data_IF_257205554986
#
_entry.id   IF_257205554986
#
_cell.length_a   1.000
_cell.length_b   1.000
_cell.length_c   1.000
_cell.angle_alpha   90.00
_cell.angle_beta   90.00
_cell.angle_gamma   90.00
#
_symmetry.space_group_name_H-M   'P 1'
#
loop_
_entity.id
_entity.type
_entity.pdbx_description
1 polymer ?
#
# COMPACT_ATOMS: atom_id res chain seq x y z
N UNK A 1 14.66 -11.91 9.56
CA UNK A 1 15.70 -10.68 10.21
C UNK A 1 14.92 -9.28 10.18
N UNK A 2 14.58 -8.73 11.34
CA UNK A 2 13.57 -7.44 11.00
C UNK A 2 14.56 -6.35 11.42
N UNK A 3 15.54 -6.18 11.43
CA UNK A 3 16.33 -4.83 11.67
C UNK A 3 16.60 -3.75 10.52
N UNK A 4 16.41 -4.80 8.95
CA UNK A 4 16.53 -3.17 8.06
C UNK A 4 15.35 -2.42 7.95
N UNK A 5 13.94 -3.22 8.04
CA UNK A 5 13.17 -2.24 8.26
C UNK A 5 12.82 -1.10 8.95
N UNK A 6 13.10 -1.43 10.17
CA UNK A 6 13.23 -0.44 11.12
C UNK A 6 14.49 0.73 10.69
N UNK A 7 15.67 0.45 10.06
CA UNK A 7 16.77 1.31 9.61
C UNK A 7 16.46 2.36 8.19
N UNK A 8 15.47 1.99 7.22
CA UNK A 8 15.06 1.99 6.41
C UNK A 8 13.96 3.41 6.90
N UNK A 9 13.00 3.22 7.77
CA UNK A 9 12.73 4.29 8.43
C UNK A 9 13.16 5.16 8.99
N UNK A 10 13.82 4.59 9.62
CA UNK A 10 14.78 5.83 10.22
C UNK A 10 15.53 6.89 9.32
N UNK A 11 16.57 6.10 8.05
CA UNK A 11 16.47 7.64 7.15
C UNK A 11 15.67 7.75 6.41
N UNK A 12 14.31 7.67 6.37
CA UNK A 12 13.00 8.22 5.50
C UNK A 12 12.85 9.63 6.34
N UNK A 13 13.00 9.46 7.42
CA UNK A 13 12.52 10.66 8.94
C UNK A 13 13.65 11.48 8.62
N UNK A 14 14.98 11.44 8.52
CA UNK A 14 15.92 12.77 8.52
C UNK A 14 16.14 12.80 6.92
N UNK A 15 15.75 12.08 6.10
CA UNK A 15 15.56 12.54 4.30
C UNK A 15 14.93 13.32 4.17
N UNK A 16 13.19 13.33 5.18
CA UNK A 16 11.97 13.98 4.67
C UNK A 16 12.10 15.37 5.24
N UNK A 17 12.98 15.83 6.37
CA UNK A 17 12.96 16.88 7.56
C UNK A 17 14.46 17.67 6.99
N UNK A 18 15.37 17.01 6.39
CA UNK A 18 16.48 17.65 5.57
C UNK A 18 16.18 19.25 5.21
N UNK A 19 16.39 20.23 5.18
CA UNK A 19 16.45 21.36 4.61
C UNK A 19 16.42 21.29 2.69
N UNK A 20 16.89 20.61 2.35
CA UNK A 20 16.86 20.53 0.91
C UNK A 20 16.04 20.08 0.60
N UNK A 21 15.72 18.82 1.06
CA UNK A 21 14.48 17.82 0.55
C UNK A 21 13.97 18.92 0.65
N UNK A 22 12.88 19.67 1.62
CA UNK A 22 12.35 20.34 1.53
C UNK A 22 11.76 21.66 0.82
N UNK A 23 13.11 22.55 0.31
CA UNK A 23 12.79 23.21 -0.62
C UNK A 23 13.21 22.45 -2.31
N UNK A 24 13.48 21.34 -1.91
CA UNK A 24 13.49 20.57 -3.13
C UNK A 24 11.52 20.59 -3.58
N UNK A 25 11.21 19.63 -2.73
CA UNK A 25 9.59 19.41 -2.36
C UNK A 25 8.55 20.17 -2.46
N UNK A 26 9.65 21.75 -2.76
CA UNK A 26 8.42 23.18 -2.14
C UNK A 26 7.94 22.84 -1.29
N UNK A 27 8.37 22.67 -0.02
CA UNK A 27 7.70 22.60 1.48
C UNK A 27 7.67 24.10 1.98
N UNK A 28 6.38 25.10 2.27
CA UNK A 28 6.16 26.24 2.60
C UNK A 28 6.98 26.52 3.91
N UNK A 29 7.83 27.12 4.20
CA UNK A 29 8.43 27.37 5.49
C UNK A 29 7.13 27.84 6.44
N UNK A 30 7.10 27.59 7.45
CA UNK A 30 6.44 27.71 8.60
C UNK A 30 4.47 26.80 8.09
N UNK A 31 4.46 26.27 7.42
CA UNK A 31 2.72 25.35 7.45
C UNK A 31 2.67 24.05 7.94
N UNK A 32 4.33 23.00 8.36
CA UNK A 32 4.70 22.25 8.73
C UNK A 32 6.18 22.06 9.79
N UNK A 33 5.96 21.72 10.75
CA UNK A 33 7.14 21.40 11.80
C UNK A 33 8.00 20.76 11.06
N UNK A 34 7.57 19.39 11.74
CA UNK A 34 7.70 18.37 11.50
C UNK A 34 7.25 17.21 10.46
N UNK A 35 7.93 16.63 9.50
CA UNK A 35 7.08 15.26 8.98
C UNK A 35 7.47 14.01 9.82
N UNK A 36 6.45 13.21 9.65
CA UNK A 36 6.42 12.27 10.53
C UNK A 36 5.52 11.43 9.71
N UNK A 37 5.74 9.88 9.74
CA UNK A 37 5.09 9.09 8.69
C UNK A 37 3.56 8.83 8.89
N UNK A 38 3.71 8.34 10.35
CA UNK A 38 2.41 8.11 10.68
C UNK A 38 2.05 9.31 11.92
N UNK A 39 0.64 9.67 11.64
CA UNK A 39 0.24 10.42 12.96
C UNK A 39 -0.32 9.60 13.68
N UNK A 40 -0.72 10.03 14.86
CA UNK A 40 -1.63 9.85 15.97
C UNK A 40 -2.73 9.98 16.52
N UNK A 41 -3.73 10.33 15.30
CA UNK A 41 -4.99 10.78 15.03
C UNK A 41 -6.28 9.69 15.68
N UNK A 42 -6.73 9.91 16.44
CA UNK A 42 -7.79 8.97 16.71
C UNK A 42 -8.81 9.40 15.61
N UNK A 43 -8.69 8.39 15.10
CA UNK A 43 -10.09 8.28 13.39
C UNK A 43 -10.78 7.46 13.52
N UNK A 44 -12.04 8.00 13.97
CA UNK A 44 -13.56 7.01 13.57
C UNK A 44 -13.47 5.99 13.19
N UNK A 45 -13.96 4.92 13.14
CA UNK A 45 -13.54 3.47 12.79
C UNK A 45 -15.47 3.26 12.61
N UNK A 46 -16.28 3.98 12.08
CA UNK A 46 -17.33 3.72 11.35
C UNK A 46 -17.67 2.70 10.29
N UNK A 47 -16.59 2.50 9.51
CA UNK A 47 -17.08 1.65 8.47
C UNK A 47 -16.49 0.42 8.53
N UNK A 48 -17.50 -0.82 8.75
CA UNK A 48 -17.12 -1.94 9.17
C UNK A 48 -16.31 -2.94 8.38
N UNK A 49 -16.69 -2.92 7.29
CA UNK A 49 -16.07 -3.34 6.03
C UNK A 49 -16.34 -2.21 4.80
N UNK A 50 -15.25 -2.77 4.02
CA UNK A 50 -14.72 -2.20 2.93
C UNK A 50 -15.66 -3.03 1.62
N UNK A 51 -16.27 -4.05 1.57
CA UNK A 51 -17.18 -4.70 0.86
C UNK A 51 -17.81 -4.30 -0.17
N UNK A 52 -19.07 -3.32 0.45
CA UNK A 52 -19.71 -3.19 -0.77
C UNK A 52 -19.42 -1.92 -1.22
N UNK A 53 -18.62 -0.77 -0.86
CA UNK A 53 -17.64 -0.40 -1.84
C UNK A 53 -17.15 -0.85 -2.98
N UNK A 54 -16.33 -2.04 -2.90
CA UNK A 54 -15.59 -2.54 -3.58
C UNK A 54 -16.27 -3.07 -4.81
N UNK A 55 -17.52 -3.84 -4.61
CA UNK A 55 -18.76 -4.58 -4.84
C UNK A 55 -19.52 -3.40 -6.08
N UNK A 56 -19.47 -1.98 -5.35
CA UNK A 56 -20.25 -0.90 -6.28
C UNK A 56 -19.22 -0.58 -7.54
N UNK A 57 -17.45 -0.56 -7.36
CA UNK A 57 -16.99 -0.39 -7.88
C UNK A 57 -16.41 -1.31 -9.39
N UNK A 58 -16.91 -2.83 -8.92
CA UNK A 58 -16.15 -3.72 -9.65
C UNK A 58 -17.78 -4.12 -10.12
N UNK A 59 -19.51 -3.59 -9.82
CA UNK A 59 -20.62 -3.46 -10.95
C UNK A 59 -19.99 -2.27 -11.51
N UNK A 60 -19.35 -1.03 -11.64
CA UNK A 60 -19.76 -0.16 -12.54
C UNK A 60 -18.20 -0.58 -13.24
N UNK A 61 -17.68 -1.54 -13.37
CA UNK A 61 -16.72 -1.80 -14.65
C UNK A 61 -15.26 -1.69 -14.40
N UNK A 62 -14.91 -0.93 -13.43
CA UNK A 62 -13.29 -1.11 -12.71
C UNK A 62 -12.63 -1.99 -12.22
N UNK A 63 -11.72 -2.43 -12.89
CA UNK A 63 -10.95 -3.43 -12.85
C UNK A 63 -10.03 -3.37 -11.51
N UNK A 64 -10.01 -4.13 -10.90
CA UNK A 64 -9.23 -4.73 -9.77
C UNK A 64 -7.76 -5.08 -9.44
N UNK A 65 -7.01 -4.80 -9.30
CA UNK A 65 -5.90 -5.57 -8.78
C UNK A 65 -5.73 -6.01 -7.35
N UNK A 66 -5.71 -7.13 -7.02
CA UNK A 66 -5.74 -7.26 -5.42
C UNK A 66 -3.87 -8.43 -5.24
N UNK A 67 -2.90 -7.86 -4.59
CA UNK A 67 -2.24 -8.73 -4.14
C UNK A 67 -1.92 -8.66 -2.90
N UNK A 68 -0.92 -9.24 -2.36
CA UNK A 68 -1.03 -9.71 -0.88
C UNK A 68 0.51 -10.71 -0.73
N UNK A 69 1.68 -10.11 0.28
CA UNK A 69 2.84 -11.12 0.42
C UNK A 69 2.14 -12.03 1.29
N UNK A 70 2.72 -13.46 1.75
CA UNK A 70 2.71 -14.67 2.24
C UNK A 70 3.24 -14.66 3.11
N UNK A 71 4.53 -13.37 3.85
CA UNK A 71 5.20 -13.76 4.57
C UNK A 71 4.32 -12.17 5.86
N UNK A 72 3.38 -11.72 5.26
CA UNK A 72 2.69 -10.35 5.86
C UNK A 72 2.00 -11.38 7.03
N UNK A 73 2.32 -11.05 8.53
CA UNK A 73 1.36 -11.31 9.51
C UNK A 73 0.26 -10.82 10.31
N UNK A 74 0.51 -9.20 9.85
CA UNK A 74 -0.75 -8.15 9.89
C UNK A 74 -2.08 -8.32 9.61
N UNK A 75 -1.83 -8.53 7.72
CA UNK A 75 -2.50 -8.78 7.11
C UNK A 75 -2.26 -10.46 6.76
N UNK A 76 -2.67 -11.59 6.68
CA UNK A 76 -2.26 -12.19 6.36
C UNK A 76 -3.00 -12.58 4.76
N UNK A 77 -2.02 -13.35 3.82
CA UNK A 77 -2.79 -13.80 3.03
C UNK A 77 -3.88 -14.88 2.69
N UNK A 78 -3.87 -15.27 3.59
CA UNK A 78 -5.55 -16.44 3.77
C UNK A 78 -6.45 -15.11 3.61
N UNK A 79 -6.62 -14.64 4.78
CA UNK A 79 -7.48 -13.34 4.99
C UNK A 79 -8.08 -12.46 3.56
N UNK A 80 -6.94 -12.29 2.70
CA UNK A 80 -6.85 -11.81 1.49
C UNK A 80 -7.58 -12.76 0.38
N UNK A 81 -7.19 -13.66 0.62
CA UNK A 81 -7.54 -14.77 -0.03
C UNK A 81 -9.40 -15.07 -0.26
N UNK A 82 -9.68 -15.20 1.50
CA UNK A 82 -11.10 -15.22 1.77
C UNK A 82 -11.77 -14.16 1.61
N UNK A 83 -11.45 -13.00 1.26
CA UNK A 83 -11.63 -11.78 0.87
C UNK A 83 -12.35 -11.70 -0.36
N UNK A 84 -11.22 -12.18 -1.21
CA UNK A 84 -11.43 -12.12 -3.06
C UNK A 84 -12.36 -12.85 -3.33
N UNK A 85 -12.42 -14.07 -2.36
CA UNK A 85 -13.62 -15.33 -2.51
C UNK A 85 -15.14 -14.27 -2.32
N UNK A 86 -14.96 -13.92 -1.41
CA UNK A 86 -16.57 -13.08 -1.08
C UNK A 86 -16.98 -12.27 -1.71
N UNK A 87 -16.01 -11.40 -3.09
CA UNK A 87 -16.08 -10.72 -3.96
C UNK A 87 -16.40 -11.89 -5.88
N UNK A 88 -16.44 -12.74 -5.76
CA UNK A 88 -16.51 -14.01 -6.57
C UNK A 88 -15.90 -13.27 -7.83
N UNK A 89 -14.62 -13.13 -7.52
CA UNK A 89 -13.30 -12.85 -8.45
C UNK A 89 -12.27 -14.23 -8.04
N UNK A 90 -11.80 -13.89 -9.17
CA UNK A 90 -10.33 -14.52 -9.76
C UNK A 90 -9.18 -14.43 -9.36
N UNK A 91 -8.99 -14.82 -7.92
CA UNK A 91 -7.42 -14.21 -7.24
C UNK A 91 -6.23 -14.66 -8.22
N UNK A 92 -5.58 -13.34 -8.67
CA UNK A 92 -4.20 -13.75 -9.05
C UNK A 92 -3.34 -12.65 -8.43
N UNK A 93 -2.30 -12.72 -7.54
CA UNK A 93 -1.25 -11.91 -7.05
C UNK A 93 -0.14 -12.10 -6.02
N UNK A 94 1.16 -12.00 -6.05
CA UNK A 94 2.04 -12.40 -5.39
C UNK A 94 2.99 -10.72 -4.77
N UNK A 95 3.34 -10.67 -3.89
CA UNK A 95 4.31 -10.20 -2.95
C UNK A 95 4.34 -8.28 -3.13
N UNK A 96 4.44 -8.01 -1.69
CA UNK A 96 4.91 -6.34 -1.38
C UNK A 96 6.27 -6.00 -1.86
N UNK A 97 5.99 -4.79 -2.61
CA UNK A 97 6.82 -3.79 -2.76
C UNK A 97 8.50 -3.76 -2.62
N UNK A 98 8.22 -3.22 -1.03
CA UNK A 98 9.64 -3.78 -0.57
C UNK A 98 10.33 -4.62 -0.81
N UNK A 99 10.33 -6.34 -0.48
CA UNK A 99 10.80 -7.20 -0.08
C UNK A 99 10.79 -7.84 -1.95
N UNK A 100 10.08 -7.98 -2.39
CA UNK A 100 10.06 -8.08 -3.97
C UNK A 100 9.81 -6.79 -5.06
N UNK A 101 10.72 -6.02 -5.09
CA UNK A 101 10.51 -4.75 -6.29
C UNK A 101 10.26 -5.11 -7.91
N UNK A 102 11.05 -5.89 -8.20
CA UNK A 102 11.29 -6.17 -9.70
C UNK A 102 9.80 -7.24 -10.02
N UNK A 103 9.45 -8.25 -9.04
CA UNK A 103 8.29 -8.90 -9.46
C UNK A 103 6.92 -8.14 -8.77
N UNK A 104 7.16 -7.12 -7.92
CA UNK A 104 5.91 -6.20 -7.71
C UNK A 104 6.02 -5.24 -9.14
N UNK A 105 6.74 -4.67 -9.58
CA UNK A 105 7.26 -3.72 -10.82
C UNK A 105 6.58 -4.39 -12.60
N UNK A 106 7.16 -6.04 -12.62
CA UNK A 106 6.52 -6.48 -13.55
C UNK A 106 4.78 -6.93 -13.00
N UNK A 107 4.54 -7.67 -12.49
CA UNK A 107 3.01 -7.45 -11.73
C UNK A 107 1.97 -5.92 -12.47
N UNK A 108 2.66 -5.04 -12.04
CA UNK A 108 1.82 -3.47 -11.91
C UNK A 108 1.81 -3.43 -13.92
N UNK A 109 3.47 -3.87 -14.34
CA UNK A 109 3.39 -3.47 -15.86
C UNK A 109 2.39 -4.23 -17.04
N UNK A 110 2.41 -5.31 -16.23
CA UNK A 110 1.36 -6.46 -17.24
C UNK A 110 -0.27 -5.79 -17.31
N UNK A 111 -0.40 -5.54 -15.59
CA UNK A 111 -1.84 -5.60 -15.16
C UNK A 111 -2.08 -3.98 -16.15
N UNK A 112 -1.45 -3.02 -15.97
CA UNK A 112 -1.91 -1.58 -16.51
C UNK A 112 -2.04 -2.00 -17.97
N UNK A 113 -0.68 -2.89 -18.88
CA UNK A 113 -1.14 -3.05 -20.03
C UNK A 113 -2.23 -4.05 -20.43
N UNK A 114 -2.95 -4.26 -19.42
CA UNK A 114 -4.08 -5.19 -19.81
C UNK A 114 -3.55 -6.77 -19.94
N UNK A 115 -1.97 -7.05 -20.22
CA UNK A 115 -1.53 -8.31 -20.38
C UNK A 115 -2.16 -9.46 -18.97
N UNK A 116 -2.13 -11.02 -19.64
CA UNK A 116 -2.43 -11.91 -18.42
C UNK A 116 -1.09 -11.49 -17.26
N UNK A 117 -1.38 -11.90 -15.98
CA UNK A 117 -0.31 -11.91 -15.09
C UNK A 117 0.61 -13.26 -14.78
#
# INVERSE_FOLDING_TARGET
>A
MPLLQGYAYYLGYYWANENVTREALQIKKGTVSEWQRCNNFDYLKDIPSSLPYQLNLLKRGYRALVYSGDYDMMIPFVGTKLWIKSLNLTAAGHTASEFKPQQCFAMFDRWSSKKPL
#
